data_IF_384989451764
#
_entry.id   IF_384989451764
#
_cell.length_a   1.000
_cell.length_b   1.000
_cell.length_c   1.000
_cell.angle_alpha   90.00
_cell.angle_beta   90.00
_cell.angle_gamma   90.00
#
_symmetry.space_group_name_H-M   'P 1'
#
loop_
_entity.id
_entity.type
_entity.pdbx_description
1 polymer ?
#
# COMPACT_ATOMS: atom_id res chain seq x y z
N UNK A 1 -48.59 -13.87 40.07
CA UNK A 1 -47.66 -14.94 39.56
C UNK A 1 -47.28 -15.73 38.43
N UNK A 2 -48.44 -16.69 37.63
CA UNK A 2 -48.50 -17.34 36.28
C UNK A 2 -48.86 -16.03 35.30
N UNK A 3 -48.93 -14.97 35.53
CA UNK A 3 -49.10 -13.79 34.68
C UNK A 3 -47.36 -12.84 34.25
N UNK A 4 -47.06 -12.56 35.51
CA UNK A 4 -45.61 -12.60 35.41
C UNK A 4 -44.46 -13.74 34.65
N UNK A 5 -44.41 -14.68 35.00
CA UNK A 5 -43.55 -15.60 34.56
C UNK A 5 -43.85 -15.77 32.96
N UNK A 6 -45.23 -15.53 32.62
CA UNK A 6 -45.23 -15.47 30.77
C UNK A 6 -44.75 -14.11 30.27
N UNK A 7 -44.82 -13.15 30.90
CA UNK A 7 -44.30 -11.73 30.34
C UNK A 7 -42.81 -11.78 30.36
N UNK A 8 -42.07 -12.45 31.39
CA UNK A 8 -40.57 -13.04 31.57
C UNK A 8 -40.21 -13.74 30.29
N UNK A 9 -40.68 -14.55 30.48
CA UNK A 9 -40.86 -15.64 29.09
C UNK A 9 -40.71 -14.90 27.53
N UNK A 10 -41.86 -14.32 27.84
CA UNK A 10 -41.92 -13.51 26.39
C UNK A 10 -40.73 -11.79 26.18
N UNK A 11 -40.25 -11.87 26.83
CA UNK A 11 -39.26 -10.80 27.04
C UNK A 11 -37.76 -11.54 26.58
N UNK A 12 -37.58 -13.02 27.60
CA UNK A 12 -36.02 -13.38 26.56
C UNK A 12 -36.24 -14.07 25.85
N UNK A 13 -37.67 -14.54 24.84
CA UNK A 13 -37.70 -14.71 23.20
C UNK A 13 -37.12 -13.76 22.88
N UNK A 14 -37.98 -12.58 22.94
CA UNK A 14 -37.44 -11.17 22.26
C UNK A 14 -36.42 -10.53 22.16
N UNK A 15 -35.45 -10.77 23.21
CA UNK A 15 -33.76 -10.80 23.50
C UNK A 15 -33.13 -11.56 22.46
N UNK A 16 -33.80 -13.01 22.92
CA UNK A 16 -32.78 -13.74 22.01
C UNK A 16 -33.26 -13.69 20.93
N UNK A 17 -34.26 -13.48 20.16
CA UNK A 17 -34.58 -13.33 18.83
C UNK A 17 -34.16 -12.22 18.11
N UNK A 18 -34.24 -10.66 19.14
CA UNK A 18 -33.19 -9.73 18.65
C UNK A 18 -31.65 -10.04 18.21
N UNK A 19 -30.70 -10.87 19.65
CA UNK A 19 -29.53 -11.11 19.87
C UNK A 19 -29.42 -12.06 18.58
N UNK A 20 -29.96 -12.84 18.23
CA UNK A 20 -29.79 -13.49 16.66
C UNK A 20 -29.78 -13.00 15.68
N UNK A 21 -30.73 -11.57 15.46
CA UNK A 21 -30.70 -10.84 14.24
C UNK A 21 -29.29 -10.15 13.94
N UNK A 22 -28.65 -9.47 15.20
CA UNK A 22 -27.31 -8.90 15.34
C UNK A 22 -26.34 -9.30 14.93
N UNK A 23 -26.10 -10.87 14.79
CA UNK A 23 -25.30 -11.60 14.12
C UNK A 23 -25.19 -11.87 12.54
N UNK A 24 -25.65 -11.43 12.38
CA UNK A 24 -25.61 -11.03 10.89
C UNK A 24 -24.17 -9.30 9.95
N UNK A 25 -23.70 -9.32 11.22
CA UNK A 25 -22.51 -8.68 10.60
C UNK A 25 -21.33 -9.65 9.44
N UNK A 26 -21.98 -10.25 8.41
CA UNK A 26 -21.57 -11.53 7.70
C UNK A 26 -20.26 -10.57 6.66
N UNK A 27 -19.22 -10.40 7.21
CA UNK A 27 -18.12 -9.47 6.67
C UNK A 27 -17.63 -10.85 5.47
N UNK A 28 -18.12 -10.90 4.12
CA UNK A 28 -17.51 -11.32 3.52
C UNK A 28 -15.84 -11.74 3.52
N UNK A 29 -15.72 -12.26 3.76
CA UNK A 29 -14.74 -13.85 3.06
C UNK A 29 -13.92 -13.45 2.22
N UNK A 30 -13.28 -12.75 2.29
CA UNK A 30 -11.46 -13.06 1.65
C UNK A 30 -10.89 -14.49 1.94
N UNK A 31 -11.89 -15.56 2.04
CA UNK A 31 -11.16 -16.78 2.60
C UNK A 31 -10.00 -16.68 1.79
N UNK A 32 -9.75 -16.59 0.38
CA UNK A 32 -8.75 -16.82 -0.31
C UNK A 32 -7.38 -16.57 -0.27
N UNK A 33 -7.70 -15.30 0.98
CA UNK A 33 -6.60 -14.25 1.31
C UNK A 33 -6.00 -13.26 0.47
N UNK A 34 -6.85 -12.59 -0.85
CA UNK A 34 -6.32 -12.06 -1.81
C UNK A 34 -6.32 -10.50 -1.10
N UNK A 35 -7.05 -10.16 -0.01
CA UNK A 35 -6.87 -8.49 -0.30
C UNK A 35 -5.36 -8.65 0.68
N UNK A 36 -5.34 -9.69 1.38
CA UNK A 36 -3.91 -9.13 2.20
C UNK A 36 -2.80 -8.90 1.26
N UNK A 37 -2.83 -8.97 -0.35
CA UNK A 37 -1.85 -7.54 -1.33
C UNK A 37 -3.00 -6.71 -1.99
N UNK A 38 -3.72 -7.50 -2.44
CA UNK A 38 -4.58 -6.79 -3.08
C UNK A 38 -5.50 -5.21 -2.54
N UNK A 39 -5.79 -5.14 -1.24
CA UNK A 39 -6.11 -4.09 -0.55
C UNK A 39 -6.03 -2.96 -0.59
N UNK A 40 -4.08 -2.47 -1.23
CA UNK A 40 -3.11 -1.78 -1.09
C UNK A 40 -3.36 -1.03 -2.37
N UNK A 41 -3.39 0.69 -2.55
CA UNK A 41 -3.44 0.94 -3.63
C UNK A 41 -2.25 1.88 -4.18
N UNK A 42 -1.23 1.31 -3.80
CA UNK A 42 -0.04 1.00 -3.53
C UNK A 42 0.69 -0.25 -5.01
N UNK A 43 -0.25 -1.47 -4.72
CA UNK A 43 0.06 -2.67 -5.73
C UNK A 43 -0.59 -2.28 -6.57
N UNK A 44 0.25 -2.35 -7.63
CA UNK A 44 0.62 -1.82 -9.06
C UNK A 44 1.84 -2.94 -9.83
N UNK A 45 1.41 -2.75 -11.30
CA UNK A 45 1.99 -3.18 -12.02
C UNK A 45 3.25 -2.15 -12.74
N UNK A 46 3.91 -1.82 -13.78
CA UNK A 46 4.30 -0.89 -14.52
C UNK A 46 4.62 -1.83 -15.79
N UNK A 47 3.51 -0.85 -16.50
CA UNK A 47 3.54 -1.82 -18.18
C UNK A 47 4.31 -0.82 -19.24
N UNK A 48 5.50 -1.34 -20.01
CA UNK A 48 5.72 -0.53 -20.44
C UNK A 48 6.45 1.09 -19.92
N UNK A 49 7.14 1.15 -19.33
CA UNK A 49 7.67 2.21 -18.55
C UNK A 49 7.01 3.47 -18.08
N UNK A 50 5.70 3.59 -18.57
CA UNK A 50 4.84 4.96 -18.02
C UNK A 50 3.45 4.36 -17.98
N UNK A 51 2.98 3.51 -18.27
CA UNK A 51 1.22 2.68 -18.15
C UNK A 51 1.65 1.90 -16.49
N UNK A 52 0.58 2.69 -15.77
CA UNK A 52 0.51 1.70 -14.22
C UNK A 52 -1.02 1.19 -14.66
N UNK A 53 -0.74 0.16 -14.38
CA UNK A 53 -1.88 -1.08 -13.63
C UNK A 53 -2.00 -1.68 -12.68
N UNK A 54 -2.82 -1.11 -12.08
CA UNK A 54 -3.61 -1.11 -11.05
C UNK A 54 -3.95 -2.32 -10.54
N UNK A 55 -3.51 -2.70 -9.50
CA UNK A 55 -3.92 -4.73 -8.99
C UNK A 55 -4.42 -4.29 -7.82
N UNK A 56 -4.75 -3.31 -7.05
CA UNK A 56 -5.31 -2.70 -5.92
C UNK A 56 -7.18 -3.46 -6.24
N UNK A 57 -7.70 -3.44 -5.48
CA UNK A 57 -9.14 -3.80 -5.04
C UNK A 57 -10.20 -3.18 -3.61
N UNK A 58 -10.49 -2.04 -3.81
CA UNK A 58 -11.24 -1.69 -2.94
C UNK A 58 -11.98 -2.82 -2.27
N UNK A 59 -12.16 -3.50 -0.61
CA UNK A 59 -12.74 -4.32 -0.32
C UNK A 59 -14.15 -3.67 0.08
N UNK A 60 -14.44 -2.46 0.49
CA UNK A 60 -15.88 -2.26 0.66
C UNK A 60 -16.32 -1.83 -0.45
N UNK A 61 -16.18 -1.29 -1.52
CA UNK A 61 -16.58 -0.98 -2.94
C UNK A 61 -17.02 -1.95 -3.21
N UNK A 62 -15.90 -3.27 -3.16
CA UNK A 62 -15.94 -4.68 -3.70
C UNK A 62 -17.39 -5.30 -3.05
N UNK A 63 -17.25 -5.60 -2.00
CA UNK A 63 -18.71 -5.65 -0.89
C UNK A 63 -20.00 -4.85 -1.48
N UNK A 64 -19.75 -3.76 -1.44
CA UNK A 64 -21.10 -3.53 -2.17
C UNK A 64 -21.28 -3.87 -3.88
N UNK A 65 -20.29 -4.05 -4.32
CA UNK A 65 -21.09 -4.76 -5.91
C UNK A 65 -21.87 -5.53 -5.77
N UNK A 66 -22.38 -5.79 -7.70
CA UNK A 66 -23.33 -7.25 -7.78
C UNK A 66 -22.62 -8.37 -7.15
N UNK A 67 -21.26 -8.55 -7.53
CA UNK A 67 -20.45 -9.65 -6.95
C UNK A 67 -20.19 -9.33 -5.59
N UNK A 68 -20.22 -9.09 -4.86
CA UNK A 68 -19.55 -8.69 -3.37
C UNK A 68 -19.87 -10.00 -2.16
N UNK A 69 -20.48 -10.46 -2.70
CA UNK A 69 -20.85 -11.81 -2.33
C UNK A 69 -20.04 -13.42 -2.65
N UNK A 70 -19.39 -13.09 -3.94
CA UNK A 70 -18.79 -13.52 -4.41
C UNK A 70 -17.09 -13.78 -4.00
N UNK A 71 -16.63 -14.92 -4.18
CA UNK A 71 -15.02 -14.97 -3.90
C UNK A 71 -14.31 -14.55 -4.91
N UNK A 72 -13.27 -14.38 -4.69
CA UNK A 72 -12.37 -13.89 -6.15
C UNK A 72 -12.05 -15.00 -6.55
N UNK A 73 -11.75 -16.24 -6.24
CA UNK A 73 -11.27 -18.09 -7.22
C UNK A 73 -12.81 -17.89 -7.78
N UNK A 74 -13.52 -17.83 -7.71
CA UNK A 74 -15.29 -18.11 -8.14
C UNK A 74 -15.22 -17.54 -9.80
N UNK A 75 -14.48 -16.22 -10.15
CA UNK A 75 -14.25 -15.68 -11.39
C UNK A 75 -12.51 -15.79 -11.43
N UNK A 76 -11.70 -15.84 -10.61
CA UNK A 76 -10.65 -16.01 -11.45
C UNK A 76 -9.60 -17.16 -10.96
N UNK A 77 -10.66 -18.26 -11.42
CA UNK A 77 -10.40 -19.51 -11.34
C UNK A 77 -9.23 -20.04 -12.08
N UNK A 78 -8.61 -19.42 -12.53
CA UNK A 78 -7.06 -19.75 -13.48
C UNK A 78 -5.82 -19.42 -12.35
N UNK A 79 -6.34 -18.80 -11.06
CA UNK A 79 -5.30 -18.84 -9.83
C UNK A 79 -4.94 -19.55 -8.87
N UNK A 80 -3.99 -20.40 -9.38
CA UNK A 80 -3.83 -21.79 -8.43
C UNK A 80 -2.28 -21.80 -7.29
N UNK A 81 -2.04 -20.33 -7.35
CA UNK A 81 -0.53 -19.91 -6.18
C UNK A 81 -0.48 -18.26 -6.49
N UNK A 82 -0.13 -17.85 -5.17
CA UNK A 82 0.25 -16.69 -4.85
C UNK A 82 1.48 -16.56 -4.34
N UNK A 83 2.51 -15.70 -4.88
CA UNK A 83 1.72 -14.42 -5.60
C UNK A 83 1.88 -15.30 -6.90
N UNK A 84 0.85 -14.53 -8.12
CA UNK A 84 0.46 -14.70 -9.51
C UNK A 84 0.93 -13.10 -10.26
N UNK A 85 1.06 -13.51 -11.19
CA UNK A 85 1.30 -12.94 -12.52
C UNK A 85 1.14 -13.07 -13.39
N UNK A 86 0.02 -12.42 -14.51
CA UNK A 86 0.01 -12.49 -16.19
C UNK A 86 -1.76 -13.58 -15.89
N UNK A 87 -2.34 -13.82 -14.59
CA UNK A 87 -3.38 -14.11 -15.04
C UNK A 87 -4.44 -13.19 -15.02
N UNK A 88 -4.78 -12.93 -16.24
CA UNK A 88 -6.11 -11.81 -15.96
C UNK A 88 -7.34 -12.15 -16.74
N UNK A 89 -7.31 -13.77 -16.56
CA UNK A 89 -8.99 -14.16 -16.60
C UNK A 89 -9.82 -14.82 -16.00
N UNK A 90 -11.30 -14.33 -16.55
CA UNK A 90 -11.93 -14.50 -15.48
C UNK A 90 -12.70 -15.16 -16.09
N UNK A 91 -13.42 -16.56 -15.11
CA UNK A 91 -14.79 -17.11 -16.14
C UNK A 91 -15.96 -16.88 -15.26
N UNK A 92 -16.87 -16.81 -15.52
CA UNK A 92 -18.15 -15.79 -15.25
C UNK A 92 -19.07 -16.76 -15.20
N UNK A 93 -18.93 -18.04 -16.12
CA UNK A 93 -19.86 -18.92 -16.41
C UNK A 93 -19.42 -20.22 -15.72
N UNK A 94 -18.56 -20.82 -14.52
CA UNK A 94 -18.12 -21.33 -14.20
C UNK A 94 -19.30 -21.62 -12.76
N UNK A 95 -19.75 -20.31 -11.98
CA UNK A 95 -20.23 -20.53 -10.73
C UNK A 95 -21.59 -20.07 -10.89
N UNK A 96 -22.11 -18.94 -11.85
CA UNK A 96 -22.96 -18.05 -11.45
C UNK A 96 -23.90 -17.82 -12.91
N UNK A 97 -23.22 -17.72 -13.93
CA UNK A 97 -24.17 -16.70 -14.95
C UNK A 97 -24.03 -18.36 -16.45
N UNK A 98 -24.27 -19.45 -15.78
CA UNK A 98 -24.38 -20.58 -16.79
C UNK A 98 -25.02 -20.45 -17.93
N UNK A 99 -26.35 -20.44 -17.73
CA UNK A 99 -27.48 -20.11 -18.69
C UNK A 99 -27.05 -18.97 -19.87
N UNK A 100 -25.87 -17.70 -19.20
CA UNK A 100 -26.05 -16.64 -20.27
C UNK A 100 -24.60 -16.76 -21.62
N UNK A 101 -24.44 -17.61 -21.21
CA UNK A 101 -23.01 -18.09 -22.40
C UNK A 101 -23.42 -17.49 -23.53
N UNK A 102 -24.77 -17.57 -24.00
CA UNK A 102 -24.98 -16.68 -25.62
C UNK A 102 -25.38 -14.99 -25.42
N UNK A 103 -25.37 -14.52 -24.39
CA UNK A 103 -25.90 -13.48 -24.24
C UNK A 103 -24.62 -12.40 -23.44
N UNK A 104 -24.00 -12.68 -22.90
CA UNK A 104 -22.72 -12.56 -22.07
C UNK A 104 -21.50 -12.90 -22.73
N UNK A 105 -21.11 -11.53 -23.97
CA UNK A 105 -20.14 -11.07 -24.74
C UNK A 105 -18.78 -11.22 -23.77
N UNK A 106 -18.08 -12.06 -23.28
CA UNK A 106 -17.04 -11.87 -22.39
C UNK A 106 -15.31 -11.22 -23.15
N UNK A 107 -15.24 -11.33 -24.70
CA UNK A 107 -14.29 -10.59 -25.24
C UNK A 107 -14.63 -9.19 -24.97
N UNK A 108 -15.99 -8.53 -24.51
CA UNK A 108 -15.98 -7.32 -24.63
C UNK A 108 -15.72 -6.62 -22.78
N UNK A 109 -15.76 -7.58 -22.21
CA UNK A 109 -15.46 -7.68 -20.73
C UNK A 109 -14.46 -7.25 -20.48
N UNK A 110 -13.73 -6.78 -20.68
CA UNK A 110 -12.41 -6.74 -19.86
C UNK A 110 -12.03 -6.58 -18.35
N UNK A 111 -11.27 -7.27 -17.93
CA UNK A 111 -10.85 -7.49 -16.36
C UNK A 111 -10.55 -5.89 -16.47
N UNK A 112 -9.88 -5.12 -17.14
CA UNK A 112 -9.73 -3.84 -16.94
C UNK A 112 -11.14 -2.76 -16.29
N UNK A 113 -12.18 -3.65 -16.79
CA UNK A 113 -13.42 -2.65 -17.05
C UNK A 113 -14.04 -3.40 -15.49
N UNK A 114 -14.07 -4.41 -15.26
CA UNK A 114 -14.52 -5.37 -14.12
C UNK A 114 -14.63 -4.89 -12.51
N UNK A 115 -13.14 -4.27 -12.48
CA UNK A 115 -12.54 -3.69 -11.24
C UNK A 115 -12.50 -2.36 -11.09
N UNK A 116 -12.89 -1.59 -12.18
CA UNK A 116 -12.52 -0.38 -12.63
C UNK A 116 -13.03 0.71 -11.39
N UNK A 117 -14.44 0.33 -11.07
CA UNK A 117 -14.64 1.08 -9.57
C UNK A 117 -14.18 0.82 -8.42
N UNK A 118 -13.49 -0.07 -8.15
CA UNK A 118 -12.72 -0.88 -7.10
C UNK A 118 -11.79 -0.13 -6.97
N UNK A 119 -11.19 -0.05 -8.00
CA UNK A 119 -9.50 0.51 -8.32
C UNK A 119 -9.43 1.82 -8.00
N UNK A 120 -8.05 1.97 -7.13
CA UNK A 120 -7.85 3.52 -6.68
C UNK A 120 -5.68 2.91 -6.83
N UNK A 121 -5.60 4.42 -7.24
CA UNK A 121 -3.93 4.18 -6.99
C UNK A 121 -3.43 5.74 -7.22
N UNK A 122 -2.66 5.66 -5.96
CA UNK A 122 -1.67 7.44 -5.94
C UNK A 122 -0.81 7.17 -7.96
N UNK A 123 -1.62 8.25 -7.81
CA UNK A 123 -0.56 9.24 -8.82
C UNK A 123 0.18 9.96 -8.71
N UNK A 124 -0.28 10.85 -7.51
CA UNK A 124 1.22 11.74 -7.27
C UNK A 124 0.76 12.27 -5.54
N UNK A 125 1.85 11.91 -4.85
CA UNK A 125 2.42 13.19 -3.85
C UNK A 125 2.99 14.10 -4.13
N UNK A 126 2.08 14.98 -3.15
CA UNK A 126 2.33 16.31 -2.79
C UNK A 126 3.23 16.78 -1.51
N UNK A 127 4.43 16.12 -1.47
CA UNK A 127 5.17 15.92 0.08
C UNK A 127 6.17 16.54 -0.37
N UNK A 128 7.37 16.98 0.90
CA UNK A 128 7.83 17.83 1.13
C UNK A 128 9.60 17.28 0.18
N UNK A 129 9.05 15.88 -0.49
CA UNK A 129 10.43 15.04 -0.67
C UNK A 129 11.04 15.52 -1.74
N UNK A 130 12.38 15.63 -1.76
CA UNK A 130 13.03 16.25 -2.79
C UNK A 130 13.09 14.99 -4.01
N UNK A 131 13.12 13.91 -3.35
CA UNK A 131 13.25 12.44 -3.90
C UNK A 131 12.38 12.42 -4.69
N UNK A 132 10.69 13.24 -5.24
CA UNK A 132 9.69 13.00 -6.09
C UNK A 132 10.12 14.18 -7.27
N UNK A 133 10.92 15.29 -6.97
CA UNK A 133 11.42 16.09 -7.83
C UNK A 133 12.13 15.42 -9.21
N UNK A 134 12.85 14.81 -9.07
CA UNK A 134 13.75 13.86 -10.03
C UNK A 134 13.55 12.15 -10.06
N UNK A 135 13.00 11.41 -8.99
CA UNK A 135 12.30 10.39 -9.52
C UNK A 135 10.88 10.24 -8.77
N UNK A 136 10.41 8.87 -9.55
CA UNK A 136 9.03 8.74 -10.10
C UNK A 136 8.84 8.02 -9.08
N UNK A 137 7.28 8.72 -8.40
CA UNK A 137 6.41 8.22 -7.32
C UNK A 137 6.25 6.68 -6.84
N UNK A 138 6.80 5.93 -7.86
CA UNK A 138 6.96 4.09 -8.17
C UNK A 138 8.25 4.10 -8.89
N UNK A 139 9.51 3.58 -7.35
CA UNK A 139 10.52 3.68 -8.36
C UNK A 139 10.86 2.10 -7.97
N UNK A 140 11.42 0.92 -8.80
CA UNK A 140 11.50 -0.31 -8.53
C UNK A 140 12.22 -1.21 -9.11
N UNK A 141 12.75 -2.51 -9.04
CA UNK A 141 13.49 -3.59 -9.37
C UNK A 141 12.81 -4.08 -10.76
N UNK A 142 13.91 -4.99 -11.14
CA UNK A 142 13.28 -5.35 -12.93
C UNK A 142 12.60 -6.67 -12.68
N UNK A 143 12.76 -7.07 -11.16
CA UNK A 143 12.26 -8.32 -11.16
C UNK A 143 10.21 -7.34 -10.78
N UNK A 144 9.12 -8.04 -10.95
CA UNK A 144 8.04 -7.51 -11.48
C UNK A 144 7.35 -7.72 -10.16
N UNK A 145 7.28 -9.11 -9.36
CA UNK A 145 6.93 -9.36 -8.03
C UNK A 145 7.42 -8.50 -6.58
N UNK A 146 8.52 -8.24 -7.22
CA UNK A 146 9.46 -7.64 -5.87
C UNK A 146 9.41 -5.82 -5.93
N UNK A 147 8.77 -6.07 -7.52
CA UNK A 147 8.62 -4.19 -7.76
C UNK A 147 7.22 -3.80 -7.49
N UNK A 148 6.03 -4.43 -7.48
CA UNK A 148 4.74 -4.43 -7.08
C UNK A 148 4.97 -4.47 -5.62
N UNK A 149 5.61 -5.32 -4.90
CA UNK A 149 5.68 -5.69 -3.52
C UNK A 149 6.12 -3.68 -3.14
N UNK A 150 7.50 -3.73 -3.51
CA UNK A 150 8.11 -2.09 -3.15
C UNK A 150 7.09 -0.81 -3.50
N UNK A 151 6.27 -0.77 -5.00
CA UNK A 151 5.79 0.25 -5.10
C UNK A 151 4.43 -0.03 -4.14
N UNK A 152 4.00 -0.92 -3.38
CA UNK A 152 3.17 -0.66 -2.49
C UNK A 152 3.38 0.07 -1.14
N UNK A 153 5.00 0.31 -0.84
CA UNK A 153 5.20 0.90 0.44
C UNK A 153 4.97 2.35 0.12
N UNK A 154 5.47 2.66 -0.83
CA UNK A 154 5.09 4.38 -1.17
C UNK A 154 4.05 4.86 -1.09
N UNK A 155 2.47 4.46 -1.02
CA UNK A 155 1.49 4.83 0.05
C UNK A 155 1.86 4.75 1.48
N UNK A 156 2.79 4.20 2.10
CA UNK A 156 2.68 4.47 3.64
C UNK A 156 4.03 4.46 4.23
N UNK A 157 4.90 4.47 3.58
CA UNK A 157 6.69 4.37 3.54
C UNK A 157 6.93 6.07 2.92
N UNK A 158 7.99 6.46 3.47
CA UNK A 158 8.96 7.55 2.84
C UNK A 158 10.16 6.45 2.14
N UNK A 159 10.81 6.86 1.12
CA UNK A 159 12.18 6.22 0.48
C UNK A 159 12.81 6.09 1.68
N UNK A 160 13.29 7.21 2.57
CA UNK A 160 14.41 6.78 3.43
C UNK A 160 14.48 6.05 4.44
N UNK A 161 13.45 5.83 4.40
CA UNK A 161 12.81 3.98 5.67
C UNK A 161 14.06 2.94 5.20
N UNK A 162 14.31 3.27 3.69
CA UNK A 162 14.59 1.84 3.29
C UNK A 162 16.56 2.29 2.72
N UNK A 163 16.49 3.73 1.92
CA UNK A 163 17.46 4.15 1.19
C UNK A 163 18.25 5.48 2.10
N UNK A 164 18.63 5.25 3.27
CA UNK A 164 19.32 5.87 4.35
C UNK A 164 20.79 5.51 4.19
N UNK A 165 21.44 6.12 4.83
CA UNK A 165 22.79 5.80 5.07
C UNK A 165 22.74 5.45 6.70
N UNK A 166 22.38 4.00 7.10
CA UNK A 166 21.75 3.74 8.57
C UNK A 166 23.23 3.76 9.81
N UNK A 167 24.32 3.41 9.30
CA UNK A 167 25.63 3.56 9.82
C UNK A 167 26.14 4.61 10.02
N UNK A 168 25.60 5.96 9.50
CA UNK A 168 25.62 7.27 9.92
C UNK A 168 24.75 7.50 11.55
N UNK A 169 23.61 7.08 11.45
CA UNK A 169 22.62 6.96 12.35
C UNK A 169 22.45 6.36 13.64
N UNK A 170 23.39 6.56 15.06
CA UNK A 170 23.39 5.37 15.59
C UNK A 170 21.98 5.27 16.25
N UNK A 171 20.85 5.78 16.37
CA UNK A 171 19.95 5.98 16.94
C UNK A 171 18.70 6.45 15.92
N UNK A 172 18.07 5.58 15.43
CA UNK A 172 16.70 5.59 14.61
C UNK A 172 15.31 5.38 15.23
N UNK A 173 13.75 6.21 14.92
CA UNK A 173 13.19 5.77 15.48
C UNK A 173 11.93 5.80 14.26
N UNK A 174 11.05 5.43 14.52
CA UNK A 174 10.04 5.64 12.83
C UNK A 174 8.95 5.87 13.38
N UNK A 175 8.10 6.68 12.95
CA UNK A 175 6.96 7.42 13.15
C UNK A 175 6.10 7.74 11.94
N UNK A 176 5.16 8.34 12.29
CA UNK A 176 4.18 9.13 11.03
C UNK A 176 4.52 10.71 11.05
N UNK A 177 5.08 10.75 9.76
CA UNK A 177 4.98 12.28 9.45
C UNK A 177 3.76 13.02 9.27
N UNK A 178 3.89 14.15 8.98
CA UNK A 178 2.70 15.22 9.05
C UNK A 178 2.50 14.62 7.59
N UNK A 179 0.31 14.60 7.77
CA UNK A 179 0.09 14.31 6.73
C UNK A 179 0.41 15.11 5.60
N UNK A 180 -0.02 14.78 4.00
CA UNK A 180 0.64 15.31 2.78
C UNK A 180 -0.17 14.55 1.42
N UNK A 181 -0.90 15.93 0.85
CA UNK A 181 -1.53 16.42 -0.17
C UNK A 181 -1.21 14.61 -1.27
N UNK A 182 -2.01 14.17 -1.64
CA UNK A 182 -1.89 13.13 -2.42
C UNK A 182 -3.18 13.03 -3.66
N UNK A 183 -2.67 12.83 -4.98
CA UNK A 183 -3.85 12.80 -6.00
C UNK A 183 -3.80 11.67 -6.14
N UNK A 184 -4.96 10.81 -6.16
CA UNK A 184 -5.43 9.58 -6.99
C UNK A 184 -6.42 9.49 -7.64
N UNK A 185 -6.26 8.30 -8.52
CA UNK A 185 -7.35 8.21 -9.89
C UNK A 185 -8.10 7.01 -9.32
N UNK A 186 -9.22 7.19 -9.03
CA UNK A 186 -10.34 6.47 -8.80
C UNK A 186 -10.68 7.73 -7.90
N UNK A 187 -11.51 6.37 -6.86
CA UNK A 187 -12.18 6.85 -6.09
C UNK A 187 -11.25 6.41 -4.36
N UNK A 188 -10.19 7.31 -3.87
CA UNK A 188 -9.38 6.97 -2.98
C UNK A 188 -9.73 6.02 -1.66
N UNK A 189 -9.11 5.04 -0.85
CA UNK A 189 -9.30 4.07 -0.18
C UNK A 189 -8.74 4.21 0.71
N UNK A 190 -9.31 4.49 2.25
CA UNK A 190 -8.27 4.37 3.32
C UNK A 190 -8.14 6.30 3.66
N UNK A 191 -8.35 6.52 2.74
CA UNK A 191 -8.17 8.83 2.99
C UNK A 191 -8.90 9.16 4.10
N UNK A 192 -8.44 8.66 5.38
CA UNK A 192 -8.66 9.53 6.51
C UNK A 192 -8.02 8.59 7.83
N UNK A 193 -7.37 9.37 8.37
CA UNK A 193 -7.07 9.82 9.91
C UNK A 193 -5.73 9.57 10.32
N UNK A 194 -5.43 10.64 10.62
CA UNK A 194 -4.07 10.78 11.88
C UNK A 194 -5.07 11.16 13.25
N UNK A 195 -4.94 10.26 13.99
CA UNK A 195 -5.63 10.80 15.62
C UNK A 195 -5.87 11.88 16.08
N UNK A 196 -4.25 12.03 15.80
CA UNK A 196 -3.49 13.34 16.13
C UNK A 196 -3.79 14.51 15.77
N UNK A 197 -3.89 14.43 14.44
CA UNK A 197 -4.63 16.07 13.78
C UNK A 197 -5.51 16.20 12.84
N UNK A 198 -6.38 17.51 13.15
CA UNK A 198 -7.47 18.29 12.39
C UNK A 198 -7.23 18.00 10.94
N UNK A 199 -8.00 17.59 10.29
CA UNK A 199 -7.57 18.24 8.83
C UNK A 199 -8.04 19.30 9.08
N UNK A 200 -7.18 20.42 8.60
CA UNK A 200 -7.47 22.16 8.83
C UNK A 200 -7.54 22.73 7.29
N UNK A 201 -6.75 21.44 6.48
CA UNK A 201 -7.17 22.01 5.33
C UNK A 201 -8.11 21.57 3.94
N UNK A 202 -9.25 21.11 4.94
CA UNK A 202 -10.25 20.45 3.82
C UNK A 202 -9.75 19.56 2.96
N UNK A 203 -8.78 19.17 2.24
CA UNK A 203 -8.48 18.47 1.24
C UNK A 203 -9.12 17.14 1.68
N UNK A 204 -9.93 16.71 0.24
CA UNK A 204 -10.07 15.55 0.39
C UNK A 204 -9.26 14.17 0.21
N UNK A 205 -8.16 14.40 0.20
CA UNK A 205 -6.75 13.25 -0.30
C UNK A 205 -5.79 13.32 0.53
N UNK A 206 -5.53 13.10 2.03
CA UNK A 206 -4.27 13.69 2.54
C UNK A 206 -3.94 12.09 2.98
N UNK A 207 -2.65 12.12 2.76
CA UNK A 207 -2.03 10.73 3.32
C UNK A 207 -1.31 10.92 4.36
N UNK A 208 -1.00 10.04 5.50
CA UNK A 208 0.02 10.00 6.07
C UNK A 208 1.33 8.76 5.98
N UNK A 209 2.58 9.12 6.22
CA UNK A 209 3.29 7.73 5.66
C UNK A 209 4.25 7.88 6.87
N UNK A 210 4.79 6.52 7.07
CA UNK A 210 6.10 6.19 8.05
C UNK A 210 7.21 6.82 7.67
N UNK A 211 7.57 7.60 8.18
CA UNK A 211 9.32 8.20 8.69
C UNK A 211 10.27 7.99 9.46
N UNK A 212 11.57 8.08 9.25
CA UNK A 212 12.49 7.95 9.57
C UNK A 212 13.12 8.97 10.42
N UNK A 213 13.37 9.10 11.25
CA UNK A 213 14.01 10.27 12.52
C UNK A 213 15.03 9.42 13.58
N UNK A 214 15.95 10.81 13.45
CA UNK A 214 17.23 10.70 14.30
C UNK A 214 16.72 11.52 15.61
N UNK A 215 17.96 11.50 16.70
CA UNK A 215 17.50 11.96 17.77
C UNK A 215 19.16 13.05 18.29
N UNK A 216 18.99 14.30 18.14
CA UNK A 216 19.81 15.08 17.54
C UNK A 216 19.66 16.63 18.92
N UNK A 217 20.72 16.59 19.88
CA UNK A 217 20.39 17.36 21.45
C UNK A 217 18.68 16.46 22.18
N UNK A 218 18.67 15.80 21.84
CA UNK A 218 17.21 15.73 22.63
C UNK A 218 16.07 15.51 21.52
N UNK A 219 16.35 16.54 20.41
CA UNK A 219 15.59 17.15 19.37
C UNK A 219 15.07 15.86 18.08
N UNK A 220 13.68 15.26 17.99
CA UNK A 220 13.65 14.43 17.30
C UNK A 220 13.59 14.95 16.00
N UNK A 221 14.26 14.37 14.50
CA UNK A 221 14.18 15.33 13.67
C UNK A 221 13.92 14.36 12.43
N UNK A 222 13.66 14.82 11.13
CA UNK A 222 13.33 13.47 10.17
C UNK A 222 14.61 13.88 9.58
N UNK A 223 14.97 12.75 9.30
CA UNK A 223 16.51 13.01 7.93
C UNK A 223 15.83 13.36 7.00
N UNK A 224 14.65 13.35 6.46
CA UNK A 224 14.64 14.30 5.13
C UNK A 224 14.64 15.77 5.43
N UNK A 225 15.27 16.04 5.02
CA UNK A 225 15.31 17.94 4.78
C UNK A 225 13.91 18.22 3.84
N UNK A 226 13.22 19.16 4.54
CA UNK A 226 11.91 19.93 3.55
C UNK A 226 12.76 21.02 2.77
N UNK A 227 13.92 21.61 2.56
CA UNK A 227 14.24 22.47 2.05
C UNK A 227 14.78 21.99 0.33
N UNK A 228 14.87 20.92 0.95
CA UNK A 228 15.63 20.30 -0.53
C UNK A 228 14.55 20.24 -2.05
N UNK A 229 13.24 20.63 -1.46
CA UNK A 229 12.57 20.69 -2.92
C UNK A 229 12.51 21.69 -3.65
N UNK A 230 12.39 23.14 -3.12
CA UNK A 230 12.94 23.86 -4.02
C UNK A 230 14.18 24.23 -4.74
N UNK A 231 15.20 24.02 -3.83
CA UNK A 231 16.36 23.50 -3.89
C UNK A 231 16.72 22.47 -5.37
N UNK A 232 16.08 21.39 -5.33
CA UNK A 232 16.07 20.20 -6.69
C UNK A 232 15.62 20.66 -7.46
N UNK A 233 13.96 21.40 -7.45
CA UNK A 233 13.50 22.28 -8.74
C UNK A 233 14.42 23.24 -9.51
N UNK A 234 14.93 24.39 -8.59
CA UNK A 234 15.84 24.99 -9.37
C UNK A 234 17.30 24.26 -9.83
N UNK A 235 17.77 23.43 -8.90
CA UNK A 235 18.40 22.72 -9.96
C UNK A 235 18.39 21.93 -11.05
N UNK A 236 17.57 21.46 -11.20
CA UNK A 236 16.65 20.96 -12.51
C UNK A 236 16.38 21.95 -13.43
N UNK A 237 16.11 23.10 -13.69
CA UNK A 237 16.18 24.36 -14.06
C UNK A 237 17.41 24.51 -14.28
N UNK A 238 18.49 24.15 -13.77
CA UNK A 238 19.97 25.17 -14.43
C UNK A 238 21.27 24.14 -15.07
N UNK A 239 20.78 22.89 -14.49
CA UNK A 239 21.69 21.64 -14.33
C UNK A 239 22.72 21.12 -15.32
N UNK A 240 21.74 21.90 -16.84
CA UNK A 240 22.37 21.61 -17.94
C UNK A 240 23.48 22.89 -18.36
N UNK A 241 23.36 23.76 -17.73
CA UNK A 241 24.63 24.55 -17.42
C UNK A 241 25.53 24.90 -16.56
N UNK A 242 25.60 23.54 -15.93
CA UNK A 242 26.97 23.44 -14.84
C UNK A 242 27.46 22.81 -15.25
N UNK A 243 29.03 22.75 -14.87
CA UNK A 243 29.60 21.91 -14.75
C UNK A 243 29.80 20.86 -14.00
N UNK A 244 30.65 19.33 -14.97
CA UNK A 244 30.17 17.99 -14.50
C UNK A 244 31.04 18.16 -12.96
N UNK A 245 31.90 18.75 -12.26
CA UNK A 245 32.02 19.19 -10.97
C UNK A 245 31.04 19.63 -10.39
N UNK A 246 30.22 20.51 -10.31
CA UNK A 246 29.17 21.39 -9.72
C UNK A 246 27.85 20.47 -9.37
N UNK A 247 27.67 19.93 -10.99
CA UNK A 247 26.77 19.11 -11.13
C UNK A 247 26.80 18.10 -9.91
N UNK A 248 27.57 17.54 -9.92
CA UNK A 248 28.39 16.28 -9.38
C UNK A 248 28.37 16.53 -7.46
N UNK A 249 28.52 17.70 -7.13
CA UNK A 249 28.41 18.57 -6.09
C UNK A 249 27.52 18.04 -5.38
N UNK A 250 26.34 19.25 -6.66
CA UNK A 250 24.67 19.55 -6.11
C UNK A 250 23.92 18.13 -5.93
N UNK A 251 24.39 17.57 -6.32
CA UNK A 251 23.86 15.76 -6.41
C UNK A 251 24.51 15.23 -5.32
N UNK A 252 25.23 15.22 -4.99
CA UNK A 252 26.04 14.99 -3.63
C UNK A 252 25.29 15.24 -2.35
N UNK A 253 24.64 16.66 -2.32
CA UNK A 253 24.19 17.58 -0.93
C UNK A 253 22.94 16.37 -1.42
N UNK A 254 22.27 16.40 -1.93
CA UNK A 254 20.77 15.91 -2.26
C UNK A 254 20.67 14.31 -1.99
N UNK A 255 21.87 13.56 -1.43
CA UNK A 255 21.80 12.82 -1.49
C UNK A 255 22.98 12.15 -0.11
N UNK A 256 22.86 13.25 0.46
CA UNK A 256 23.92 13.57 1.55
C UNK A 256 23.76 11.98 2.64
N UNK A 257 22.56 11.66 2.77
CA UNK A 257 21.77 10.60 3.58
C UNK A 257 21.16 9.68 2.84
N UNK A 258 21.43 9.55 1.78
CA UNK A 258 21.15 8.27 0.95
C UNK A 258 21.85 7.42 0.56
N UNK A 259 21.52 5.88 1.06
CA UNK A 259 22.39 4.51 0.15
C UNK A 259 22.11 4.30 -1.12
N UNK A 260 22.80 5.25 -1.71
CA UNK A 260 21.57 5.56 -3.50
C UNK A 260 22.30 4.30 -4.28
N UNK A 261 22.50 3.18 -4.05
CA UNK A 261 23.00 1.56 -4.60
C UNK A 261 22.49 0.83 -3.61
N UNK A 262 22.47 0.79 -2.66
CA UNK A 262 22.17 -0.31 -1.74
C UNK A 262 20.61 0.13 -0.65
N UNK A 263 20.06 -0.68 -0.65
CA UNK A 263 18.94 -1.39 0.34
C UNK A 263 19.68 -1.27 1.26
N UNK A 264 19.68 -0.36 2.42
CA UNK A 264 19.80 -0.25 3.80
C UNK A 264 19.01 -0.85 5.03
N UNK A 265 17.79 -1.70 4.87
CA UNK A 265 16.49 -2.23 5.36
C UNK A 265 16.37 -3.73 4.70
N UNK A 266 16.54 -4.79 5.11
CA UNK A 266 16.40 -5.94 4.60
C UNK A 266 14.67 -6.23 5.00
N UNK A 267 13.95 -7.31 4.39
CA UNK A 267 12.31 -7.32 4.16
C UNK A 267 12.11 -8.20 5.85
N UNK A 268 13.09 -8.40 6.10
CA UNK A 268 13.13 -9.45 7.36
C UNK A 268 13.43 -8.65 8.74
N UNK A 269 13.75 -7.17 8.32
CA UNK A 269 14.00 -6.20 9.39
C UNK A 269 12.68 -5.65 9.49
N UNK A 270 11.90 -5.00 8.85
CA UNK A 270 10.51 -4.91 9.47
C UNK A 270 9.86 -6.01 9.38
N UNK A 271 9.28 -6.92 8.93
CA UNK A 271 8.40 -8.42 8.95
C UNK A 271 9.49 -9.75 9.93
N UNK A 272 9.29 -9.27 11.08
CA UNK A 272 9.77 -10.17 11.80
C UNK A 272 9.52 -9.96 12.90
N UNK A 273 9.57 -11.08 14.28
CA UNK A 273 9.17 -10.61 15.84
C UNK A 273 9.85 -9.48 16.14
N UNK A 274 11.61 -9.68 15.71
CA UNK A 274 12.56 -8.43 16.24
C UNK A 274 12.13 -7.21 15.28
N UNK A 275 10.86 -7.15 14.44
CA UNK A 275 11.00 -5.79 13.93
C UNK A 275 11.24 -3.99 14.03
N UNK A 276 11.87 -3.67 13.74
CA UNK A 276 12.78 -2.28 13.43
C UNK A 276 11.04 -1.31 13.69
N UNK A 277 10.53 -1.73 13.02
CA UNK A 277 9.14 -0.86 13.28
C UNK A 277 8.22 -1.39 14.49
N UNK A 278 8.38 -0.71 15.19
CA UNK A 278 7.24 -1.04 16.51
C UNK A 278 5.93 -1.04 16.09
N UNK A 279 4.80 -1.58 15.64
CA UNK A 279 3.67 -1.54 14.78
C UNK A 279 2.50 -1.49 15.92
N UNK A 280 2.72 -1.65 17.00
CA UNK A 280 1.92 -0.99 18.13
C UNK A 280 2.53 0.53 18.47
N UNK A 281 3.02 0.71 18.81
CA UNK A 281 3.48 2.36 19.17
C UNK A 281 2.98 2.72 17.64
N UNK A 282 2.97 2.20 16.13
CA UNK A 282 2.61 2.84 15.13
C UNK A 282 1.26 3.15 14.87
N UNK A 283 0.00 2.08 16.08
CA UNK A 283 -1.36 1.95 15.95
C UNK A 283 -1.85 1.10 14.98
N UNK A 284 -1.10 -0.01 14.78
CA UNK A 284 -1.68 -0.69 14.07
C UNK A 284 -2.37 -1.82 15.75
N UNK A 285 -3.58 -1.95 14.82
CA UNK A 285 -4.21 -3.62 15.87
C UNK A 285 -3.35 -4.87 16.34
N UNK A 286 -3.65 -5.91 16.96
CA UNK A 286 -2.85 -7.02 17.07
C UNK A 286 -3.06 -8.00 16.17
N UNK A 287 -3.74 -8.01 15.44
CA UNK A 287 -4.05 -8.90 14.01
C UNK A 287 -3.39 -8.31 12.93
N UNK A 288 -3.45 -7.15 12.48
CA UNK A 288 -2.66 -6.53 11.82
C UNK A 288 -1.05 -6.13 12.03
N UNK A 289 -0.62 -5.96 13.20
CA UNK A 289 0.81 -6.15 13.61
C UNK A 289 1.08 -8.07 13.77
N UNK A 290 0.53 -9.02 14.21
CA UNK A 290 0.50 -10.30 13.70
C UNK A 290 0.92 -10.72 12.31
N UNK A 291 -0.47 -9.94 11.21
CA UNK A 291 0.21 -10.00 9.87
C UNK A 291 1.46 -9.39 9.78
N UNK A 292 1.58 -8.26 9.85
CA UNK A 292 2.99 -7.40 9.28
C UNK A 292 3.79 -8.01 9.81
N UNK A 293 4.26 -8.85 11.31
CA UNK A 293 5.23 -9.49 11.32
C UNK A 293 5.66 -10.92 10.69
N UNK A 294 4.41 -11.58 10.82
CA UNK A 294 4.48 -12.99 10.40
C UNK A 294 4.03 -13.41 9.05
N UNK A 295 3.30 -12.52 8.08
CA UNK A 295 3.07 -12.92 6.65
C UNK A 295 4.22 -13.32 5.89
N UNK A 296 3.96 -14.55 5.58
CA UNK A 296 5.02 -15.52 4.91
C UNK A 296 5.45 -14.23 3.49
N UNK A 297 5.26 -13.51 3.67
CA UNK A 297 5.84 -12.43 2.28
C UNK A 297 7.65 -13.10 2.22
N UNK A 298 7.96 -13.43 3.27
CA UNK A 298 9.10 -14.04 3.17
C UNK A 298 9.39 -14.97 2.61
N UNK A 299 8.97 -16.43 2.78
CA UNK A 299 9.05 -17.33 2.19
C UNK A 299 8.62 -17.00 0.32
N UNK A 300 7.51 -16.33 0.38
CA UNK A 300 6.55 -15.81 -1.16
C UNK A 300 7.97 -14.80 -2.04
N UNK A 301 8.85 -14.23 -1.77
CA UNK A 301 9.65 -13.65 -1.98
C UNK A 301 11.31 -14.14 -2.30
N UNK A 302 11.45 -14.95 -0.82
CA UNK A 302 13.32 -14.98 -1.29
C UNK A 302 13.20 -16.45 -1.44
N UNK A 303 12.41 -17.60 -1.52
CA UNK A 303 11.83 -18.67 -2.46
C UNK A 303 12.37 -19.04 -4.12
N UNK A 304 12.55 -17.51 -4.30
CA UNK A 304 12.30 -17.41 -5.69
C UNK A 304 13.98 -16.85 -5.77
N UNK A 305 14.91 -17.15 -5.70
CA UNK A 305 16.26 -17.04 -5.11
C UNK A 305 16.99 -16.00 -5.57
N UNK A 306 17.13 -15.05 -6.84
CA UNK A 306 17.62 -13.84 -7.46
C UNK A 306 16.85 -12.94 -7.25
N UNK A 307 17.41 -11.57 -6.68
CA UNK A 307 16.92 -10.38 -7.01
C UNK A 307 18.25 -10.05 -7.62
N UNK A 308 18.20 -9.37 -8.72
CA UNK A 308 18.96 -8.52 -9.33
C UNK A 308 18.29 -7.12 -9.47
N UNK A 309 19.02 -6.00 -8.24
CA UNK A 309 18.83 -4.58 -7.98
C UNK A 309 19.20 -4.14 -9.37
N UNK A 310 18.13 -3.30 -10.01
CA UNK A 310 18.57 -2.31 -11.20
C UNK A 310 19.71 -1.46 -10.62
N UNK A 311 20.87 -1.17 -11.42
CA UNK A 311 21.74 -0.35 -11.03
C UNK A 311 20.66 1.24 -11.17
N UNK A 312 20.72 2.05 -10.49
CA UNK A 312 20.11 2.99 -10.08
C UNK A 312 20.32 4.22 -11.28
N UNK A 313 21.92 3.88 -11.75
CA UNK A 313 22.56 4.53 -12.45
C UNK A 313 23.49 3.42 -13.54
N UNK A 314 22.57 3.42 -15.12
CA UNK A 314 23.29 3.05 -16.25
C UNK A 314 24.05 4.32 -16.52
N UNK A 315 25.20 3.91 -16.67
CA UNK A 315 26.22 4.82 -17.66
C UNK A 315 25.52 5.62 -19.03
#
# INVERSE_FOLDING_TARGET
MKKTILQLTAWVYLISVLLLQVASLSHAKDIDGCLICHQYPGLMKIVDGSQFQPLHIDEAQFDESPHGQATCRSCHVAVVKVPHTGVSQVDCFKECHKEDKETINTDRVSLKLFHKTEQSYLERIDDSSACGVCHRLYPHSRNNIVRSFVNMHTGFLHCEVCHMKREEFPRLTYDWANAENAVFKGRPYGTFFNPKRSNKDGSLNSISRIDVFTFEKGIKRSIRDPLDVEKARSFLATEKNLGKADRKQALDAFHKNTARNKISVACNECHSSNSILDYRQLGFDEKKTYNLKYMNIKGLVTKYQVFYFPKLFGN
#
